data_IF_459918161210
#
_entry.id   IF_459918161210
#
_cell.length_a   1.000
_cell.length_b   1.000
_cell.length_c   1.000
_cell.angle_alpha   90.00
_cell.angle_beta   90.00
_cell.angle_gamma   90.00
#
_symmetry.space_group_name_H-M   'P 1'
#
loop_
_entity.id
_entity.type
_entity.pdbx_description
1 polymer ?
#
# COMPACT_ATOMS: atom_id res chain seq x y z
N UNK A 1 -15.23 -28.20 7.93
CA UNK A 1 -14.58 -28.29 7.74
C UNK A 1 -13.60 -27.13 6.81
N UNK A 2 -14.36 -26.20 6.60
CA UNK A 2 -14.19 -24.72 5.90
C UNK A 2 -13.43 -24.28 7.37
N UNK A 3 -14.12 -23.85 8.17
CA UNK A 3 -13.66 -23.08 9.38
C UNK A 3 -12.62 -23.19 9.99
N UNK A 4 -12.42 -24.62 10.72
CA UNK A 4 -10.66 -25.19 11.25
C UNK A 4 -9.48 -24.46 10.20
N UNK A 5 -9.98 -24.80 8.84
CA UNK A 5 -8.53 -23.83 7.94
C UNK A 5 -8.54 -22.44 7.89
N UNK A 6 -9.85 -21.74 8.20
CA UNK A 6 -9.45 -20.33 8.32
C UNK A 6 -8.73 -19.53 9.60
N UNK A 7 -9.23 -20.59 10.61
CA UNK A 7 -8.82 -20.04 11.90
C UNK A 7 -7.06 -20.59 12.02
N UNK A 8 -6.82 -21.68 11.67
CA UNK A 8 -5.56 -21.76 11.77
C UNK A 8 -4.88 -20.75 10.86
N UNK A 9 -5.19 -20.63 9.66
CA UNK A 9 -4.78 -19.31 9.27
C UNK A 9 -4.54 -18.41 9.70
N UNK A 10 -5.72 -17.26 10.02
CA UNK A 10 -5.79 -16.59 11.24
C UNK A 10 -5.15 -16.72 12.29
N UNK A 11 -4.47 -17.41 13.02
CA UNK A 11 -3.80 -18.11 14.01
C UNK A 11 -2.52 -17.18 13.42
N UNK A 12 -1.63 -18.09 12.24
CA UNK A 12 -0.98 -17.93 12.05
C UNK A 12 0.06 -16.51 11.30
N UNK A 13 -1.40 -15.91 10.54
CA UNK A 13 -1.58 -14.62 10.21
C UNK A 13 -1.22 -13.39 11.60
N UNK A 14 -2.00 -13.59 12.82
CA UNK A 14 -2.40 -13.13 13.92
C UNK A 14 -0.88 -12.86 14.54
N UNK A 15 -0.29 -13.56 14.56
CA UNK A 15 1.45 -14.41 15.37
C UNK A 15 2.56 -13.07 14.71
N UNK A 16 2.36 -13.39 12.99
CA UNK A 16 3.14 -12.80 12.19
C UNK A 16 2.86 -11.03 12.35
N UNK A 17 1.81 -10.68 12.28
CA UNK A 17 0.69 -9.34 11.77
C UNK A 17 1.38 -8.46 13.25
N UNK A 18 1.49 -9.01 14.49
CA UNK A 18 1.36 -8.21 15.93
C UNK A 18 3.42 -8.02 15.78
N UNK A 19 3.88 -8.14 15.01
CA UNK A 19 5.39 -7.45 15.18
C UNK A 19 5.30 -6.66 13.72
N UNK A 20 5.60 -7.18 12.75
CA UNK A 20 6.06 -6.63 11.75
C UNK A 20 4.47 -5.68 11.02
N UNK A 21 3.35 -5.79 11.54
CA UNK A 21 2.52 -5.54 10.76
C UNK A 21 2.40 -4.08 11.61
N UNK A 22 2.21 -3.92 13.13
CA UNK A 22 2.56 -3.37 14.01
C UNK A 22 3.66 -2.28 13.96
N UNK A 23 4.93 -2.62 13.47
CA UNK A 23 6.10 -1.55 13.44
C UNK A 23 5.84 -0.93 12.38
N UNK A 24 5.22 -1.29 10.80
CA UNK A 24 4.80 -0.65 9.78
C UNK A 24 3.07 0.26 9.75
N UNK A 25 2.30 -0.44 10.84
CA UNK A 25 1.18 0.57 11.30
C UNK A 25 1.63 1.30 11.85
N UNK A 26 2.43 1.40 12.89
CA UNK A 26 3.04 2.50 13.60
C UNK A 26 4.46 3.58 12.71
N UNK A 27 4.92 2.94 12.22
CA UNK A 27 5.21 4.20 10.84
C UNK A 27 4.20 4.41 10.53
N UNK A 28 3.38 4.13 9.33
CA UNK A 28 2.57 4.72 8.80
C UNK A 28 1.36 5.53 9.69
N UNK A 29 1.34 5.09 10.81
CA UNK A 29 0.58 6.61 11.57
C UNK A 29 1.46 7.16 12.32
N UNK A 30 2.45 7.35 12.59
CA UNK A 30 3.80 8.10 12.93
C UNK A 30 4.09 9.32 11.44
N UNK A 31 3.93 8.93 10.44
CA UNK A 31 3.83 9.31 8.97
C UNK A 31 2.40 10.43 8.97
N UNK A 32 0.93 9.83 9.05
CA UNK A 32 0.34 10.81 8.83
C UNK A 32 0.07 11.13 10.23
N UNK A 33 0.51 11.04 11.53
CA UNK A 33 0.37 12.45 12.77
C UNK A 33 1.10 13.39 12.42
N UNK A 34 2.58 13.00 11.74
CA UNK A 34 3.23 13.98 11.41
C UNK A 34 3.43 14.77 10.41
N UNK A 35 2.62 14.66 8.98
CA UNK A 35 1.90 15.60 8.22
C UNK A 35 1.32 16.54 9.05
N UNK A 36 0.12 16.56 9.63
CA UNK A 36 -0.69 17.59 10.58
C UNK A 36 0.59 18.79 11.18
N UNK A 37 1.30 18.51 11.83
CA UNK A 37 2.02 18.63 12.54
C UNK A 37 3.35 19.69 11.85
N UNK A 38 3.37 19.28 10.69
CA UNK A 38 4.60 19.66 9.26
C UNK A 38 3.66 20.56 8.79
N UNK A 39 2.74 20.71 8.47
CA UNK A 39 1.69 21.76 7.41
C UNK A 39 0.83 22.45 8.16
N UNK A 40 0.21 21.92 9.17
CA UNK A 40 -0.62 22.83 9.55
C UNK A 40 -2.37 22.38 9.47
N UNK A 41 -2.92 21.53 9.94
CA UNK A 41 -4.27 21.39 8.71
C UNK A 41 -5.64 21.89 8.81
N UNK A 42 -5.26 23.46 9.47
CA UNK A 42 -6.96 24.12 9.71
C UNK A 42 -6.93 25.07 8.97
N UNK A 43 -8.48 25.39 7.95
CA UNK A 43 -8.66 25.71 6.93
C UNK A 43 -8.22 25.48 5.53
N UNK A 44 -7.66 24.70 5.51
CA UNK A 44 -6.81 23.99 4.29
C UNK A 44 -8.29 24.19 2.62
N UNK A 45 -7.57 25.15 1.87
CA UNK A 45 -8.38 24.46 0.37
C UNK A 45 -8.41 23.44 -0.14
N UNK A 46 -9.31 23.40 -1.06
CA UNK A 46 -9.11 21.67 -1.89
C UNK A 46 -7.97 21.75 -2.44
N UNK A 47 -7.31 22.55 -2.97
CA UNK A 47 -6.26 22.33 -3.79
C UNK A 47 -4.94 22.00 -2.77
N UNK A 48 -4.53 23.00 -1.47
CA UNK A 48 -3.74 22.40 -0.32
C UNK A 48 -4.20 21.27 0.18
N UNK A 49 -5.07 21.08 0.33
CA UNK A 49 -5.56 19.45 1.25
C UNK A 49 -5.44 18.30 -0.09
N UNK A 50 -5.22 18.18 -1.30
CA UNK A 50 -4.93 17.50 -2.43
C UNK A 50 -3.88 17.01 -2.09
N UNK A 51 -2.53 18.56 -2.10
CA UNK A 51 -1.38 18.49 -2.13
C UNK A 51 -0.62 17.60 -1.08
N UNK A 52 -1.16 17.67 -0.11
CA UNK A 52 -0.67 17.07 1.47
C UNK A 52 -0.77 15.99 1.20
N UNK A 53 -2.05 15.38 0.61
CA UNK A 53 -2.65 13.90 0.56
C UNK A 53 -1.71 13.20 -0.88
N UNK A 54 -2.02 13.75 -1.58
CA UNK A 54 -0.76 13.02 -2.61
C UNK A 54 0.69 13.17 -2.87
N UNK A 55 1.12 14.07 -1.73
CA UNK A 55 2.64 13.87 -1.82
C UNK A 55 3.12 12.97 -0.07
N UNK A 56 2.25 13.00 0.21
CA UNK A 56 2.79 12.32 2.09
C UNK A 56 1.57 11.01 2.11
N UNK A 57 0.59 11.05 2.12
CA UNK A 57 -0.37 10.10 2.31
C UNK A 57 0.13 8.85 1.62
N UNK A 58 0.46 9.35 -0.07
CA UNK A 58 1.27 8.07 -1.09
C UNK A 58 2.23 6.93 -0.34
N UNK A 59 3.02 7.84 0.20
CA UNK A 59 4.08 6.83 1.06
C UNK A 59 3.43 6.11 2.13
N UNK A 60 2.17 6.27 2.60
CA UNK A 60 1.73 5.11 3.60
C UNK A 60 1.48 3.98 3.02
N UNK A 61 1.22 4.02 1.44
CA UNK A 61 1.19 2.73 0.64
C UNK A 61 2.26 2.03 0.43
N UNK A 62 3.39 3.10 0.09
CA UNK A 62 4.96 2.02 0.13
C UNK A 62 5.30 1.21 1.49
N UNK A 63 5.00 2.15 2.61
CA UNK A 63 5.13 1.51 3.67
C UNK A 63 4.60 0.11 4.32
N UNK A 64 3.02 0.40 3.99
CA UNK A 64 1.94 -1.01 4.48
C UNK A 64 2.13 -1.91 3.56
N UNK A 65 2.48 -1.86 1.96
CA UNK A 65 2.29 -3.06 0.90
C UNK A 65 4.01 -3.61 0.16
N UNK A 66 4.77 -2.44 0.71
CA UNK A 66 6.34 -3.10 0.31
C UNK A 66 6.95 -4.41 1.18
N UNK A 67 6.52 -4.29 2.71
CA UNK A 67 7.23 -5.26 3.42
C UNK A 67 6.20 -6.72 3.62
N UNK A 68 5.25 -6.67 2.88
CA UNK A 68 4.45 -8.11 2.71
C UNK A 68 5.27 -9.34 2.66
N UNK A 69 6.27 -9.29 2.17
CA UNK A 69 7.33 -10.38 2.06
C UNK A 69 8.01 -10.63 2.97
N UNK A 70 8.21 -9.73 3.93
CA UNK A 70 9.38 -9.46 4.79
C UNK A 70 9.20 -10.78 5.96
N UNK A 71 7.85 -11.22 6.71
CA UNK A 71 7.97 -12.77 7.40
C UNK A 71 8.38 -14.10 6.72
N UNK A 72 8.12 -13.73 5.22
CA UNK A 72 8.36 -15.38 4.43
C UNK A 72 9.73 -15.98 4.43
N UNK A 73 10.68 -14.61 4.71
CA UNK A 73 12.23 -14.62 4.45
C UNK A 73 13.07 -15.26 5.37
N UNK A 74 12.04 -15.86 6.16
CA UNK A 74 12.99 -16.44 7.24
C UNK A 74 12.70 -18.07 6.86
N UNK A 75 13.81 -19.04 7.25
CA UNK A 75 13.66 -20.69 6.77
C UNK A 75 12.93 -21.35 7.83
N UNK A 76 12.66 -20.86 9.55
CA UNK A 76 12.27 -21.36 10.26
C UNK A 76 10.66 -21.60 9.72
N UNK A 77 10.13 -20.40 8.93
CA UNK A 77 8.93 -20.14 8.63
C UNK A 77 8.59 -20.90 7.37
N UNK A 78 9.19 -20.57 6.64
CA UNK A 78 9.14 -21.07 5.42
C UNK A 78 8.99 -23.15 5.60
N UNK A 79 9.62 -23.59 6.39
CA UNK A 79 9.99 -24.94 7.04
C UNK A 79 8.53 -25.31 7.35
N UNK A 80 8.42 -24.67 8.35
CA UNK A 80 6.78 -24.68 9.09
C UNK A 80 5.89 -24.53 8.38
N UNK A 81 5.76 -23.73 7.04
CA UNK A 81 4.50 -23.61 5.89
C UNK A 81 4.79 -24.59 5.07
N UNK A 82 5.90 -25.20 4.96
CA UNK A 82 5.60 -26.14 4.10
C UNK A 82 5.65 -27.69 4.43
N UNK A 83 5.83 -27.91 5.86
CA UNK A 83 5.22 -29.35 6.76
C UNK A 83 3.82 -29.21 6.44
N UNK A 84 3.26 -27.98 6.63
CA UNK A 84 1.65 -28.07 6.97
C UNK A 84 1.34 -27.60 5.28
N UNK A 85 0.05 -28.65 4.66
CA UNK A 85 -0.40 -28.70 3.58
C UNK A 85 -1.19 -27.18 3.72
N UNK A 86 -0.89 -26.21 3.51
CA UNK A 86 -1.61 -24.73 3.51
C UNK A 86 -0.68 -24.00 2.32
N UNK A 87 -2.00 -23.91 1.24
CA UNK A 87 -1.47 -23.36 -0.22
C UNK A 87 -0.82 -21.61 -0.01
N UNK A 88 0.34 -21.73 0.19
CA UNK A 88 1.27 -20.00 0.16
C UNK A 88 0.29 -18.51 -0.38
N UNK A 89 -0.10 -19.10 -1.63
CA UNK A 89 -0.77 -18.05 -2.07
C UNK A 89 -1.94 -17.86 -1.60
N UNK A 90 -2.82 -18.50 -0.44
CA UNK A 90 -3.68 -18.22 0.16
C UNK A 90 -3.48 -17.22 1.36
N UNK A 91 -2.12 -17.17 2.09
CA UNK A 91 -2.00 -16.35 3.19
C UNK A 91 -1.64 -15.09 2.86
N UNK A 92 -0.96 -15.11 1.42
CA UNK A 92 -0.17 -13.81 0.56
C UNK A 92 -1.70 -13.16 0.19
N UNK A 93 -2.45 -13.18 0.06
CA UNK A 93 -3.89 -12.96 -0.14
C UNK A 93 -4.28 -12.76 0.61
N UNK A 94 -4.87 -13.35 1.58
CA UNK A 94 -4.82 -12.87 2.91
C UNK A 94 -4.22 -11.88 3.83
N UNK A 95 -2.89 -11.78 4.08
CA UNK A 95 -2.18 -10.52 4.52
C UNK A 95 -2.07 -9.32 3.17
N UNK A 96 -2.23 -9.42 2.04
CA UNK A 96 -2.37 -8.16 1.13
C UNK A 96 -3.95 -7.90 0.71
N UNK A 97 -5.57 -8.43 1.80
CA UNK A 97 -6.59 -8.07 1.64
C UNK A 97 -6.68 -7.08 2.96
N UNK A 98 -6.10 -7.56 3.90
CA UNK A 98 -5.37 -6.71 5.17
C UNK A 98 -4.92 -5.56 5.57
N UNK A 99 -3.74 -5.50 4.51
CA UNK A 99 -2.61 -4.50 4.04
C UNK A 99 -3.85 -3.51 3.68
N UNK A 100 -4.37 -3.76 2.30
CA UNK A 100 -5.54 -3.11 2.02
C UNK A 100 -6.31 -2.41 2.65
N UNK A 101 -7.41 -3.41 2.97
CA UNK A 101 -8.24 -2.80 4.36
C UNK A 101 -7.57 -1.82 5.56
N UNK A 102 -6.54 -2.04 5.89
CA UNK A 102 -5.69 -1.20 6.96
C UNK A 102 -5.48 0.58 6.51
N UNK A 103 -5.19 0.33 5.09
CA UNK A 103 -4.58 1.37 4.29
C UNK A 103 -6.00 2.27 4.00
N UNK A 104 -6.88 1.98 3.61
CA UNK A 104 -8.17 2.34 2.94
C UNK A 104 -8.71 2.95 4.44
N UNK A 105 -8.96 2.38 5.57
CA UNK A 105 -9.28 3.13 6.77
C UNK A 105 -8.05 4.28 7.45
N UNK A 106 -6.99 3.83 7.26
CA UNK A 106 -5.92 5.36 7.61
C UNK A 106 -6.25 5.79 6.50
N UNK A 107 -6.28 6.36 5.33
CA UNK A 107 -6.62 7.13 4.22
C UNK A 107 -7.90 7.81 4.38
N UNK A 108 -9.12 7.42 5.01
CA UNK A 108 -10.20 7.17 5.75
C UNK A 108 -10.15 8.23 6.90
N UNK A 109 -9.56 7.69 7.83
CA UNK A 109 -9.33 8.46 9.56
C UNK A 109 -9.13 9.73 9.05
N UNK A 110 -7.76 9.67 8.58
CA UNK A 110 -7.05 11.03 7.84
C UNK A 110 -7.73 11.94 7.78
N UNK A 111 -9.20 11.50 5.95
CA UNK A 111 -9.72 12.64 5.95
C UNK A 111 -10.97 12.83 6.80
N UNK A 112 -11.09 11.90 7.42
CA UNK A 112 -12.02 12.46 8.60
C UNK A 112 -11.84 13.53 9.53
N UNK A 113 -10.48 13.60 10.27
CA UNK A 113 -9.75 14.49 10.76
C UNK A 113 -9.77 16.07 10.05
N UNK A 114 -9.60 15.75 8.86
CA UNK A 114 -9.17 17.42 8.27
C UNK A 114 -10.82 17.54 7.96
N UNK A 115 -11.66 16.76 7.85
CA UNK A 115 -13.10 17.60 7.79
C UNK A 115 -13.77 18.07 9.31
N UNK A 116 -13.27 17.20 10.13
CA UNK A 116 -13.48 17.64 11.78
C UNK A 116 -12.68 19.57 11.96
N UNK A 117 -11.25 19.61 10.35
CA UNK A 117 -10.68 20.85 10.95
C UNK A 117 -11.60 21.73 10.11
N UNK A 118 -12.99 22.10 9.75
CA UNK A 118 -13.22 23.00 8.87
C UNK A 118 -12.66 22.87 7.61
N UNK A 119 -12.41 21.87 7.04
CA UNK A 119 -11.90 21.90 5.24
C UNK A 119 -13.15 21.55 4.47
N UNK A 120 -13.31 22.93 3.58
CA UNK A 120 -14.37 21.88 2.49
C UNK A 120 -13.89 21.32 1.10
N UNK A 121 -14.40 20.34 1.00
CA UNK A 121 -13.27 19.02 0.24
C UNK A 121 -14.67 18.13 -0.27
N UNK A 122 -14.92 17.46 -1.60
CA UNK A 122 -15.50 16.00 -1.46
C UNK A 122 -14.58 15.10 -1.25
N UNK A 123 -14.71 14.50 0.17
CA UNK A 123 -14.45 13.44 0.66
C UNK A 123 -14.57 12.45 -0.05
N UNK A 124 -15.33 11.91 -1.15
CA UNK A 124 -14.92 10.27 -1.36
C UNK A 124 -14.28 10.60 -2.77
N UNK A 125 -13.84 11.13 -3.77
CA UNK A 125 -12.79 11.58 -4.43
C UNK A 125 -11.59 11.58 -4.10
N UNK A 126 -11.12 12.47 -3.07
CA UNK A 126 -10.40 12.25 -2.02
C UNK A 126 -9.38 11.38 -1.54
N UNK A 127 -10.75 10.68 -1.42
CA UNK A 127 -10.69 8.98 -0.24
C UNK A 127 -9.80 8.27 -1.56
N UNK A 128 -10.87 7.94 -2.29
CA UNK A 128 -10.61 7.14 -3.60
C UNK A 128 -9.02 7.26 -4.71
N UNK A 129 -9.06 9.06 -4.91
CA UNK A 129 -7.77 9.05 -5.77
C UNK A 129 -6.43 8.84 -4.77
N UNK A 130 -6.46 9.42 -3.55
CA UNK A 130 -5.41 9.14 -2.77
C UNK A 130 -4.73 7.45 -2.06
N UNK A 131 -5.99 6.79 -2.30
CA UNK A 131 -6.18 5.25 -2.36
C UNK A 131 -5.65 4.71 -3.24
N UNK A 132 -5.92 5.09 -4.68
CA UNK A 132 -5.65 4.71 -5.78
C UNK A 132 -3.93 4.61 -5.97
N UNK A 133 -3.58 6.31 -5.46
CA UNK A 133 -1.96 6.68 -5.78
C UNK A 133 -1.07 6.03 -4.92
N UNK A 134 -1.73 5.87 -3.74
CA UNK A 134 -1.07 4.88 -2.89
C UNK A 134 -0.73 3.59 -3.09
N UNK A 135 -1.90 2.68 -3.32
CA UNK A 135 -1.92 1.47 -3.98
C UNK A 135 -1.16 1.22 -5.03
N UNK A 136 -0.99 1.96 -5.89
CA UNK A 136 -0.07 1.96 -7.14
C UNK A 136 1.30 2.01 -6.74
N UNK A 137 1.85 3.14 -5.83
CA UNK A 137 2.98 2.50 -5.43
C UNK A 137 3.46 1.55 -4.61
N UNK A 138 2.54 1.04 -3.59
CA UNK A 138 2.58 -0.34 -2.80
C UNK A 138 2.73 -1.37 -3.19
N UNK A 139 1.66 -0.97 -4.74
CA UNK A 139 2.05 -2.84 -5.80
C UNK A 139 3.58 -2.67 -6.50
N UNK A 140 3.60 -1.33 -6.87
CA UNK A 140 5.76 -1.51 -7.84
C UNK A 140 6.46 -2.14 -6.39
N UNK A 141 6.04 -1.34 -5.40
CA UNK A 141 7.33 -2.44 -4.08
C UNK A 141 6.64 -3.25 -3.71
N UNK A 142 5.67 -3.86 -4.18
CA UNK A 142 5.65 -5.36 -3.62
C UNK A 142 6.18 -6.11 -5.24
N UNK A 143 5.86 -5.60 -6.30
CA UNK A 143 6.32 -6.53 -7.58
C UNK A 143 8.20 -6.46 -7.49
N UNK A 144 8.55 -4.98 -7.10
CA UNK A 144 10.18 -4.97 -6.61
C UNK A 144 10.49 -6.04 -5.99
N UNK A 145 10.00 -6.13 -4.84
CA UNK A 145 10.35 -6.66 -3.80
C UNK A 145 10.09 -8.27 -4.06
N UNK A 146 9.51 -8.75 -4.83
CA UNK A 146 8.41 -10.13 -5.42
C UNK A 146 9.89 -10.33 -6.38
N UNK A 147 10.44 -9.73 -7.13
CA UNK A 147 11.40 -9.88 -8.32
C UNK A 147 13.15 -9.85 -7.62
N UNK A 148 13.15 -9.10 -6.33
CA UNK A 148 14.95 -9.23 -6.19
C UNK A 148 14.87 -9.93 -4.88
N UNK A 149 13.96 -10.62 -3.95
CA UNK A 149 13.94 -11.06 -2.73
C UNK A 149 15.06 -10.56 -1.72
N UNK A 150 14.28 -8.59 -2.35
CA UNK A 150 15.20 -7.54 -1.45
C UNK A 150 14.57 -6.77 -0.57
N UNK A 151 14.70 -7.01 0.60
CA UNK A 151 13.37 -5.34 1.17
C UNK A 151 14.21 -4.14 0.48
N UNK A 152 15.36 -4.12 0.39
CA UNK A 152 15.90 -2.68 0.25
C UNK A 152 15.57 -2.27 -0.95
N UNK A 153 15.64 -3.31 -2.67
CA UNK A 153 15.10 -2.85 -3.72
C UNK A 153 13.52 -2.83 -4.00
N UNK A 154 12.83 -3.49 -2.89
CA UNK A 154 11.40 -2.97 -2.47
C UNK A 154 10.78 -1.73 -2.38
N UNK A 155 11.75 -0.98 -1.41
CA UNK A 155 11.63 -0.02 -1.27
C UNK A 155 11.91 1.53 -2.20
N UNK A 156 13.43 0.99 -2.72
CA UNK A 156 13.75 2.01 -3.79
C UNK A 156 13.20 2.30 -5.08
N UNK A 157 12.22 0.99 -5.86
CA UNK A 157 11.88 1.50 -7.13
C UNK A 157 10.47 2.23 -7.04
N UNK A 158 9.47 1.87 -5.89
CA UNK A 158 8.84 3.21 -5.70
C UNK A 158 8.64 4.46 -5.68
N UNK A 159 10.03 4.69 -4.55
CA UNK A 159 10.59 6.11 -4.11
C UNK A 159 11.30 6.62 -5.34
N UNK A 160 11.83 5.63 -6.19
CA UNK A 160 12.52 6.21 -7.55
C UNK A 160 11.20 6.47 -8.68
N UNK A 161 10.63 5.68 -9.04
CA UNK A 161 9.13 6.40 -9.42
C UNK A 161 8.41 7.61 -9.01
N UNK A 162 8.07 8.00 -8.20
CA UNK A 162 7.86 8.88 -7.04
C UNK A 162 8.96 10.25 -7.21
N UNK A 163 10.29 9.98 -7.62
CA UNK A 163 11.32 11.17 -7.98
C UNK A 163 11.19 11.38 -9.25
N UNK A 164 11.09 10.17 -10.07
CA UNK A 164 10.65 10.99 -11.55
C UNK A 164 9.37 11.56 -11.97
N UNK A 165 8.09 11.12 -10.80
CA UNK A 165 6.95 11.56 -11.43
C UNK A 165 6.80 13.37 -11.10
N UNK A 166 7.61 13.50 -9.75
CA UNK A 166 7.80 14.88 -9.09
C UNK A 166 8.81 15.57 -10.62
N UNK A 167 10.04 15.38 -11.23
CA UNK A 167 10.95 15.82 -12.22
C UNK A 167 9.62 16.03 -13.53
N UNK A 168 9.27 15.36 -13.83
CA UNK A 168 8.68 14.92 -14.96
C UNK A 168 7.18 15.59 -15.32
N UNK A 169 6.92 16.21 -14.19
CA UNK A 169 5.30 16.36 -13.99
C UNK A 169 4.64 15.96 -14.71
N UNK A 170 3.43 16.63 -15.91
CA UNK A 170 2.20 16.28 -16.38
C UNK A 170 2.64 15.09 -18.12
N UNK A 171 4.46 14.87 -18.20
CA UNK A 171 4.63 13.98 -19.17
C UNK A 171 4.38 12.48 -19.21
N UNK A 172 3.89 12.78 -17.75
CA UNK A 172 3.37 10.83 -17.54
C UNK A 172 2.36 10.71 -17.78
N UNK A 173 1.70 11.73 -18.58
CA UNK A 173 0.06 11.14 -19.30
C UNK A 173 -0.56 10.31 -18.04
N UNK A 174 -1.42 9.20 -18.59
CA UNK A 174 -2.11 8.51 -17.87
C UNK A 174 -1.82 8.03 -16.86
N UNK A 175 -0.26 7.79 -16.08
CA UNK A 175 0.16 7.21 -15.21
C UNK A 175 0.33 8.36 -14.13
N UNK A 176 0.04 9.56 -14.26
CA UNK A 176 0.42 10.91 -13.20
C UNK A 176 -0.15 10.36 -11.87
N UNK A 177 0.77 10.95 -11.09
CA UNK A 177 0.62 10.55 -9.25
C UNK A 177 -0.15 11.24 -8.68
N UNK A 178 -0.29 12.98 -9.23
CA UNK A 178 -0.71 13.94 -8.58
C UNK A 178 -1.80 14.42 -9.15
N UNK A 179 -2.61 13.76 -9.52
CA UNK A 179 -4.36 14.19 -10.29
C UNK A 179 -5.32 14.82 -9.56
N UNK A 180 -5.14 14.51 -7.92
CA UNK A 180 -5.86 15.38 -7.73
C UNK A 180 -6.07 16.65 -7.95
N UNK A 181 -4.91 17.46 -7.83
CA UNK A 181 -4.45 18.61 -7.82
C UNK A 181 -4.91 19.47 -9.41
N UNK A 182 -5.54 18.78 -10.10
CA UNK A 182 -6.11 19.30 -11.46
C UNK A 182 -7.70 18.60 -12.00
N UNK A 183 -8.37 17.60 -10.80
CA UNK A 183 -9.68 17.54 -10.98
C UNK A 183 -10.39 16.78 -11.72
N UNK A 184 -8.96 16.23 -12.69
CA UNK A 184 -9.28 14.84 -13.60
C UNK A 184 -9.03 13.31 -13.20
N UNK A 185 -10.52 12.57 -12.85
CA UNK A 185 -10.30 11.51 -11.78
C UNK A 185 -10.36 10.31 -12.96
N UNK A 186 -10.37 10.45 -14.16
CA UNK A 186 -9.94 9.63 -15.29
C UNK A 186 -8.40 8.60 -15.19
N UNK A 187 -7.46 8.90 -14.35
CA UNK A 187 -6.51 8.83 -14.75
C UNK A 187 -5.75 7.77 -13.18
N UNK A 188 -6.79 8.58 -11.98
CA UNK A 188 -6.85 7.09 -11.17
C UNK A 188 -7.52 5.97 -11.57
N UNK A 189 -8.52 5.86 -12.19
CA UNK A 189 -9.06 4.25 -12.33
C UNK A 189 -7.65 3.56 -13.32
N UNK A 190 -6.85 4.71 -14.36
CA UNK A 190 -6.27 3.67 -14.62
C UNK A 190 -4.87 3.43 -14.07
N UNK A 191 -4.67 4.19 -12.98
CA UNK A 191 -4.06 3.70 -11.11
C UNK A 191 -3.77 2.47 -10.83
N UNK A 192 -5.67 2.81 -10.74
CA UNK A 192 -6.36 1.45 -9.93
C UNK A 192 -5.88 0.40 -10.49
N UNK A 193 -6.56 0.18 -11.97
CA UNK A 193 -6.06 -0.83 -12.73
C UNK A 193 -4.43 -1.27 -12.91
N UNK A 194 -3.75 -0.57 -13.53
CA UNK A 194 -2.03 -0.73 -13.20
C UNK A 194 -1.94 -1.55 -11.63
N UNK A 195 -2.42 -1.19 -10.78
CA UNK A 195 -1.46 -1.64 -9.22
C UNK A 195 -2.56 -2.93 -9.18
N UNK A 196 -2.98 -3.36 -9.61
CA UNK A 196 -3.99 -4.82 -9.46
C UNK A 196 -3.81 -5.70 -10.51
N UNK A 197 -3.03 -5.20 -11.92
CA UNK A 197 -2.25 -6.04 -12.72
C UNK A 197 -1.15 -6.07 -12.49
N UNK A 198 -0.35 -5.26 -11.43
CA UNK A 198 0.82 -5.26 -10.98
C UNK A 198 0.81 -6.45 -9.62
N UNK A 199 0.20 -6.33 -8.80
CA UNK A 199 -0.27 -7.12 -7.51
C UNK A 199 -0.35 -8.54 -8.48
N UNK A 200 -1.19 -8.92 -9.43
CA UNK A 200 -1.28 -10.21 -10.11
C UNK A 200 -0.39 -10.54 -10.83
N UNK A 201 0.64 -9.68 -10.99
CA UNK A 201 1.36 -10.25 -11.59
C UNK A 201 2.88 -10.43 -10.72
N UNK A 202 2.82 -9.96 -9.64
CA UNK A 202 4.07 -10.16 -8.52
C UNK A 202 3.55 -11.23 -7.83
N UNK A 203 2.22 -12.01 -7.45
CA UNK A 203 1.91 -13.44 -7.60
C UNK A 203 2.01 -14.56 -8.09
N UNK A 204 1.88 -14.33 -9.45
CA UNK A 204 1.64 -15.09 -10.35
C UNK A 204 3.36 -15.39 -10.28
N UNK A 205 4.04 -14.54 -10.69
CA UNK A 205 5.92 -14.66 -10.91
C UNK A 205 6.38 -15.22 -9.21
N UNK A 206 5.79 -15.25 -8.02
CA UNK A 206 6.66 -15.70 -7.39
C UNK A 206 5.77 -17.24 -7.21
N UNK A 207 4.64 -17.24 -7.92
CA UNK A 207 3.79 -18.91 -8.37
C UNK A 207 4.98 -19.51 -8.74
N UNK A 208 5.25 -19.16 -9.96
CA UNK A 208 6.08 -19.78 -11.10
C UNK A 208 7.46 -20.27 -10.43
N UNK A 209 8.05 -19.55 -10.24
CA UNK A 209 9.55 -19.15 -9.17
C UNK A 209 9.61 -20.15 -8.35
N UNK A 210 8.22 -20.86 -7.96
CA UNK A 210 8.27 -21.68 -6.50
C UNK A 210 8.58 -23.23 -7.33
N UNK A 211 7.68 -22.65 -8.33
CA UNK A 211 7.62 -24.67 -8.86
C UNK A 211 8.79 -25.07 -9.62
N UNK A 212 9.83 -24.09 -9.96
CA UNK A 212 11.02 -24.52 -10.81
C UNK A 212 12.21 -24.34 -9.58
N UNK A 213 11.88 -24.05 -7.79
CA UNK A 213 12.86 -24.36 -7.11
C UNK A 213 12.61 -25.76 -5.97
#
# INVERSE_FOLDING_TARGET
MSTAIFTKYSEIAKAQLKLTLWVNFLLALALALGTPVLFGIQYLDSRASSFVLERFLTFTGIILCTPLFFPEQDVAVKELIGSKYTPFTGVLLIRLMLALTVLLCLVSSFIGVMLLNHCVFAAGPFILGTFATALFLGSLGFLAYSLSDNLVAGYMLPTVYYILNMFSGEKLGNFYLFSLSKESMNEKYWLLGGALVLFAAGTAYRAIVRQVR
#
